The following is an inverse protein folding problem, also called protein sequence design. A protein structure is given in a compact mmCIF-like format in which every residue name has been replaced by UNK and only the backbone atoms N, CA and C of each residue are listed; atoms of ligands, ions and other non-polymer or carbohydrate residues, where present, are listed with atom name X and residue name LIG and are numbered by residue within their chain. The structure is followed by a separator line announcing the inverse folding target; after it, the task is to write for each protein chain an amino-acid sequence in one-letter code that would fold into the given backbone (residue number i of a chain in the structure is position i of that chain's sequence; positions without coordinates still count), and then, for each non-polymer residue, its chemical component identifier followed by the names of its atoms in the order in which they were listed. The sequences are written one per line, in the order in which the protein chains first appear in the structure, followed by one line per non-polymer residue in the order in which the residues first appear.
data_IF_379611844987
#
_entry.id   IF_379611844987
#
_cell.length_a   1.000
_cell.length_b   1.000
_cell.length_c   1.000
_cell.angle_alpha   90.00
_cell.angle_beta   90.00
_cell.angle_gamma   90.00
#
_symmetry.space_group_name_H-M   'P 1'
#
loop_
_entity.id
_entity.type
_entity.pdbx_description
1 polymer ?
#
# COMPACT_ATOMS: atom_id res chain seq x y z
N UNK A 1 -20.37 7.56 19.23
CA UNK A 1 -19.71 7.54 17.79
C UNK A 1 -18.57 8.03 17.32
N UNK A 2 -17.29 7.40 17.86
CA UNK A 2 -16.38 8.19 18.28
C UNK A 2 -15.59 8.79 16.57
N UNK A 3 -14.83 10.08 16.39
CA UNK A 3 -14.72 10.54 14.89
C UNK A 3 -13.60 9.35 14.54
N UNK A 4 -12.66 9.02 15.54
CA UNK A 4 -11.67 7.80 15.11
C UNK A 4 -12.10 6.62 14.38
N UNK A 5 -13.65 6.38 14.80
CA UNK A 5 -14.32 5.35 13.47
C UNK A 5 -15.27 5.81 12.34
N UNK A 6 -15.16 6.82 12.56
CA UNK A 6 -15.77 7.41 11.22
C UNK A 6 -14.05 7.87 10.19
N UNK A 7 -13.27 8.24 10.56
CA UNK A 7 -11.86 7.99 9.62
C UNK A 7 -11.86 6.86 9.15
N UNK A 8 -11.66 5.56 9.67
CA UNK A 8 -11.33 3.91 9.71
C UNK A 8 -12.19 3.93 8.08
N UNK A 9 -13.13 4.18 8.55
CA UNK A 9 -14.46 3.37 7.83
C UNK A 9 -14.47 4.61 6.41
N UNK A 10 -13.95 5.74 6.17
CA UNK A 10 -14.21 6.31 5.07
C UNK A 10 -12.61 5.95 4.46
N UNK A 11 -11.58 5.79 5.23
CA UNK A 11 -10.31 5.02 4.46
C UNK A 11 -10.55 3.99 4.07
N UNK A 12 -10.89 2.79 4.68
CA UNK A 12 -11.45 1.62 4.14
C UNK A 12 -12.11 1.64 2.79
N UNK A 13 -13.34 2.30 2.71
CA UNK A 13 -14.21 2.51 1.75
C UNK A 13 -13.65 3.24 0.14
N UNK A 14 -12.86 3.91 1.19
CA UNK A 14 -12.10 4.69 -0.96
C UNK A 14 -11.07 3.90 -1.31
N UNK A 15 -10.63 2.83 -0.18
CA UNK A 15 -9.66 1.72 -0.89
C UNK A 15 -10.49 0.56 -2.00
N UNK A 16 -11.41 0.00 -0.82
CA UNK A 16 -12.08 -1.03 -2.14
C UNK A 16 -12.62 -0.10 -3.61
N UNK A 17 -13.42 0.77 -3.18
CA UNK A 17 -13.79 1.67 -4.18
C UNK A 17 -12.94 1.46 -5.34
N UNK A 18 -11.60 1.91 -5.41
CA UNK A 18 -10.75 1.70 -6.20
C UNK A 18 -9.78 0.55 -6.85
N UNK A 19 -9.77 -0.33 -5.72
CA UNK A 19 -9.31 -1.67 -5.91
C UNK A 19 -10.34 -2.57 -6.89
N UNK A 20 -11.33 -2.96 -6.60
CA UNK A 20 -12.26 -3.72 -6.83
C UNK A 20 -12.53 -3.95 -8.40
N UNK A 21 -12.72 -2.20 -9.10
CA UNK A 21 -12.87 -2.47 -10.57
C UNK A 21 -11.86 -2.74 -11.01
N UNK A 22 -10.47 -2.55 -10.58
CA UNK A 22 -8.90 -2.75 -11.04
C UNK A 22 -9.12 -4.69 -10.97
N UNK A 23 -9.17 -4.93 -9.71
CA UNK A 23 -9.61 -6.78 -9.73
C UNK A 23 -10.60 -7.30 -10.52
N UNK A 24 -12.09 -6.52 -10.92
CA UNK A 24 -12.80 -7.13 -12.18
C UNK A 24 -12.37 -6.64 -13.58
N UNK A 25 -11.19 -6.18 -13.87
CA UNK A 25 -10.62 -6.04 -15.30
C UNK A 25 -9.36 -6.86 -15.62
N UNK A 26 -8.64 -6.82 -14.30
CA UNK A 26 -7.38 -7.64 -14.74
C UNK A 26 -7.54 -9.05 -13.79
N UNK A 27 -8.03 -9.32 -13.36
CA UNK A 27 -8.29 -10.91 -12.97
C UNK A 27 -7.64 -10.73 -11.49
N UNK A 28 -8.23 -11.62 -10.01
CA UNK A 28 -7.60 -11.53 -9.18
C UNK A 28 -6.34 -12.40 -9.05
N UNK A 29 -6.14 -13.10 -9.99
CA UNK A 29 -4.57 -14.16 -9.73
C UNK A 29 -3.44 -13.12 -10.14
N UNK A 30 -3.69 -11.93 -11.07
CA UNK A 30 -2.69 -11.27 -11.87
C UNK A 30 -2.96 -9.76 -10.81
N UNK A 31 -3.89 -9.28 -10.28
CA UNK A 31 -3.85 -7.73 -9.59
C UNK A 31 -3.03 -8.29 -8.31
N UNK A 32 -3.45 -9.81 -7.17
CA UNK A 32 -3.23 -9.85 -6.04
C UNK A 32 -1.40 -9.74 -5.86
N UNK A 33 -0.43 -9.76 -6.38
CA UNK A 33 0.72 -9.26 -6.73
C UNK A 33 0.69 -7.84 -5.94
N UNK A 34 0.65 -7.30 -6.96
CA UNK A 34 0.21 -5.47 -6.71
C UNK A 34 -0.27 -4.97 -5.70
N UNK A 35 -0.85 -5.55 -4.44
CA UNK A 35 -1.05 -5.24 -3.15
C UNK A 35 0.79 -5.41 -2.27
N UNK A 36 1.25 -6.00 -2.57
CA UNK A 36 2.90 -6.07 -2.33
C UNK A 36 3.81 -4.86 -2.57
N UNK A 37 3.00 -4.71 -3.92
CA UNK A 37 3.99 -3.10 -4.13
C UNK A 37 3.66 -1.71 -3.21
N UNK A 38 2.27 -2.03 -2.25
CA UNK A 38 1.86 -0.96 -1.63
C UNK A 38 2.98 -0.25 -0.60
N UNK A 39 3.82 -0.95 -0.14
CA UNK A 39 4.61 -0.25 0.65
C UNK A 39 5.76 0.52 0.46
N UNK A 40 6.11 -0.12 -1.18
CA UNK A 40 6.86 1.04 -2.20
C UNK A 40 6.47 2.01 -2.31
N UNK A 41 5.02 2.17 -2.71
CA UNK A 41 4.21 3.29 -2.94
C UNK A 41 4.15 3.87 -1.97
N UNK A 42 4.06 3.63 -1.24
CA UNK A 42 4.12 4.24 0.26
C UNK A 42 5.03 5.13 0.70
N UNK A 43 6.09 4.73 0.38
CA UNK A 43 7.41 5.21 0.72
C UNK A 43 8.08 6.38 -0.38
N UNK A 44 7.41 6.43 -1.31
CA UNK A 44 8.01 7.24 -2.45
C UNK A 44 6.75 8.04 -2.82
N UNK A 45 5.33 7.96 -2.27
CA UNK A 45 4.88 9.09 -2.42
C UNK A 45 5.07 9.99 -0.57
N UNK A 46 5.14 9.32 0.34
CA UNK A 46 5.69 10.00 1.36
C UNK A 46 6.67 11.19 1.49
N UNK A 47 7.94 10.56 0.16
CA UNK A 47 9.06 11.41 0.04
C UNK A 47 8.97 12.43 -0.71
N UNK A 48 7.79 11.84 -1.99
CA UNK A 48 7.46 13.02 -2.73
C UNK A 48 6.57 14.06 -2.50
N UNK A 49 4.93 13.88 -1.93
CA UNK A 49 4.38 14.66 -1.85
C UNK A 49 4.32 15.06 0.02
N UNK A 50 4.85 14.51 0.54
CA UNK A 50 4.84 14.50 2.44
C UNK A 50 6.15 15.38 2.26
N UNK A 51 7.39 15.56 1.88
CA UNK A 51 9.02 15.99 1.55
C UNK A 51 9.59 14.86 3.06
N UNK A 52 9.21 13.86 3.42
CA UNK A 52 9.83 13.01 4.59
C UNK A 52 11.21 12.48 3.94
N UNK A 53 12.01 13.34 5.22
CA UNK A 53 13.40 12.52 5.11
C UNK A 53 13.43 11.13 5.60
N UNK A 54 14.05 10.17 4.63
CA UNK A 54 14.11 8.82 4.50
C UNK A 54 15.69 8.75 5.49
N UNK A 55 14.87 7.86 6.62
CA UNK A 55 16.39 7.76 7.81
C UNK A 55 16.48 6.07 7.32
N UNK A 56 17.89 5.83 7.58
CA UNK A 56 18.09 4.95 7.60
C UNK A 56 17.87 3.67 8.05
N UNK A 57 16.95 3.64 8.64
CA UNK A 57 16.00 2.69 9.20
C UNK A 57 14.51 2.81 8.38
N UNK A 58 14.52 3.80 7.96
CA UNK A 58 13.32 3.59 7.14
C UNK A 58 13.42 2.93 5.19
N UNK A 59 14.75 3.30 5.16
CA UNK A 59 15.11 2.75 4.40
C UNK A 59 15.44 1.31 4.08
N UNK A 60 15.78 0.56 5.43
CA UNK A 60 16.26 -0.78 5.57
C UNK A 60 14.48 -1.56 5.89
N UNK A 61 14.00 -0.70 6.48
CA UNK A 61 12.11 -1.24 6.30
C UNK A 61 11.68 -1.36 5.08
N UNK A 62 11.93 -0.49 4.11
CA UNK A 62 11.72 -0.13 2.83
C UNK A 62 11.97 -2.21 1.84
N UNK A 63 13.78 -2.20 2.07
CA UNK A 63 14.09 -3.23 1.54
C UNK A 63 13.50 -4.24 2.01
N UNK A 64 13.44 -4.78 3.55
CA UNK A 64 12.41 -6.03 4.06
C UNK A 64 11.24 -5.94 3.47
N UNK A 65 10.43 -4.65 3.01
CA UNK A 65 9.46 -4.94 2.86
C UNK A 65 9.39 -5.52 0.92
N UNK A 66 10.08 -4.87 0.26
CA UNK A 66 10.53 -5.49 -0.96
C UNK A 66 10.84 -7.10 -1.16
N UNK A 67 11.90 -7.16 0.29
CA UNK A 67 11.61 -8.70 0.36
C UNK A 67 10.79 -9.02 0.17
N UNK A 68 10.07 -9.19 1.15
CA UNK A 68 8.69 -10.15 1.62
C UNK A 68 7.63 -9.65 0.52
N UNK A 69 7.59 -9.07 -0.18
CA UNK A 69 6.91 -9.08 -1.31
C UNK A 69 7.05 -9.89 -2.43
N UNK A 70 8.26 -9.95 -2.96
CA UNK A 70 9.35 -10.91 -3.54
C UNK A 70 8.95 -12.17 -3.41
N UNK A 71 9.24 -12.59 -1.86
CA UNK A 71 9.18 -14.08 -1.06
C UNK A 71 7.54 -13.86 -1.60
N UNK A 72 6.58 -13.20 -1.18
CA UNK A 72 5.13 -13.87 -1.28
C UNK A 72 4.49 -13.83 -2.68
N UNK A 73 4.94 -13.51 -3.56
CA UNK A 73 4.72 -13.16 -5.15
C UNK A 73 5.31 -14.52 -5.90
N UNK A 74 6.25 -14.95 -5.35
CA UNK A 74 7.17 -16.50 -5.89
C UNK A 74 6.10 -17.28 -5.39
#
# INVERSE_FOLDING_TARGET
MDLYYLCEYIRISNWYFAWNPGVKIVGAGRAAPYINLLPVWTVILGVFLLQEHISGITFLGGMITILGAVLASL
#
